data_IF_542019512999
#
_entry.id   IF_542019512999
#
_cell.length_a   1.000
_cell.length_b   1.000
_cell.length_c   1.000
_cell.angle_alpha   90.00
_cell.angle_beta   90.00
_cell.angle_gamma   90.00
#
_symmetry.space_group_name_H-M   'P 1'
#
loop_
_entity.id
_entity.type
_entity.pdbx_description
1 polymer ?
#
# COMPACT_ATOMS: atom_id res chain seq x y z
N UNK A 1 -2.98 11.80 -23.76
CA UNK A 1 -3.40 11.66 -22.83
C UNK A 1 -5.03 12.26 -22.83
N UNK A 2 -5.30 11.93 -21.88
CA UNK A 2 -6.83 11.98 -21.97
C UNK A 2 -7.97 13.36 -21.38
N UNK A 3 -8.86 13.89 -21.34
CA UNK A 3 -9.36 14.46 -20.66
C UNK A 3 -10.13 14.20 -19.42
N UNK A 4 -9.46 12.86 -18.96
CA UNK A 4 -10.37 12.47 -17.63
C UNK A 4 -9.57 13.23 -16.39
N UNK A 5 -8.02 13.84 -16.37
CA UNK A 5 -7.92 15.04 -15.60
C UNK A 5 -8.84 16.17 -15.61
N UNK A 6 -9.04 16.33 -16.66
CA UNK A 6 -10.36 17.84 -16.85
C UNK A 6 -11.64 17.73 -16.50
N UNK A 7 -11.42 16.20 -16.33
CA UNK A 7 -13.73 15.73 -15.87
C UNK A 7 -13.30 15.55 -14.22
N UNK A 8 -12.11 15.16 -13.94
CA UNK A 8 -12.11 15.23 -12.38
C UNK A 8 -11.80 16.85 -11.58
N UNK A 9 -10.93 17.34 -12.78
CA UNK A 9 -10.78 19.21 -12.25
C UNK A 9 -12.17 19.83 -11.83
N UNK A 10 -12.88 19.36 -13.13
CA UNK A 10 -14.49 19.86 -12.80
C UNK A 10 -15.34 19.50 -11.71
N UNK A 11 -15.17 17.72 -12.27
CA UNK A 11 -15.94 17.55 -10.68
C UNK A 11 -15.43 18.22 -9.47
N UNK A 12 -14.32 18.08 -9.22
CA UNK A 12 -14.27 18.54 -7.89
C UNK A 12 -14.25 20.11 -7.31
N UNK A 13 -13.73 20.62 -8.45
CA UNK A 13 -14.73 22.04 -8.20
C UNK A 13 -16.36 22.27 -7.95
N UNK A 14 -16.45 21.59 -8.41
CA UNK A 14 -18.22 21.53 -8.61
C UNK A 14 -18.64 21.21 -6.92
N UNK A 15 -17.84 20.00 -6.63
CA UNK A 15 -17.99 19.04 -5.49
C UNK A 15 -17.71 20.00 -4.59
N UNK A 16 -16.23 20.44 -4.16
CA UNK A 16 -15.88 21.56 -3.13
C UNK A 16 -16.76 22.38 -2.88
N UNK A 17 -17.46 23.13 -3.80
CA UNK A 17 -18.36 24.80 -4.52
C UNK A 17 -19.35 23.58 -3.33
N UNK A 18 -20.31 22.73 -3.95
CA UNK A 18 -21.43 22.33 -3.34
C UNK A 18 -21.30 22.01 -1.79
N UNK A 19 -19.79 21.83 -1.13
CA UNK A 19 -20.13 21.26 0.09
C UNK A 19 -20.11 22.47 1.02
N UNK A 20 -19.15 24.02 0.67
CA UNK A 20 -18.88 25.14 0.91
C UNK A 20 -20.80 25.65 0.79
N UNK A 21 -21.24 25.46 -0.11
CA UNK A 21 -22.94 26.33 -0.50
C UNK A 21 -23.74 26.01 0.54
N UNK A 22 -23.72 24.28 1.16
CA UNK A 22 -24.46 23.66 2.34
C UNK A 22 -24.41 24.74 3.77
N UNK A 23 -23.15 25.60 3.52
CA UNK A 23 -23.37 26.56 5.24
C UNK A 23 -24.77 26.99 4.99
N UNK A 24 -25.41 27.77 3.98
CA UNK A 24 -26.53 27.83 3.82
C UNK A 24 -28.05 27.03 3.61
N UNK A 25 -27.24 26.03 3.16
CA UNK A 25 -28.28 24.90 2.88
C UNK A 25 -28.93 25.28 1.34
N UNK A 26 -29.86 26.44 1.59
CA UNK A 26 -30.75 26.63 0.01
C UNK A 26 -30.13 26.15 -1.15
N UNK A 27 -28.24 27.27 -0.33
CA UNK A 27 -27.55 27.29 -2.25
C UNK A 27 -27.28 26.08 -2.25
N UNK A 28 -26.53 25.27 -1.18
CA UNK A 28 -26.17 23.66 -1.64
C UNK A 28 -27.45 22.92 -2.24
N UNK A 29 -28.39 23.27 -1.83
CA UNK A 29 -29.51 22.59 -3.01
C UNK A 29 -29.48 22.65 -3.95
N UNK A 30 -29.17 24.11 -4.43
CA UNK A 30 -29.57 24.57 -5.74
C UNK A 30 -28.63 24.37 -6.47
N UNK A 31 -27.28 24.29 -6.01
CA UNK A 31 -26.03 23.89 -6.34
C UNK A 31 -26.08 22.17 -6.76
N UNK A 32 -26.25 21.63 -5.73
CA UNK A 32 -26.33 20.04 -5.90
C UNK A 32 -27.05 19.52 -7.42
N UNK A 33 -28.04 20.37 -7.42
CA UNK A 33 -28.24 20.34 -9.18
C UNK A 33 -27.52 19.93 -10.25
N UNK A 34 -26.75 21.18 -9.45
CA UNK A 34 -25.53 21.65 -10.90
C UNK A 34 -24.75 20.25 -10.93
N UNK A 35 -24.06 20.14 -9.47
CA UNK A 35 -23.35 18.93 -9.37
C UNK A 35 -24.03 17.44 -9.84
N UNK A 36 -24.73 17.70 -9.55
CA UNK A 36 -25.70 16.19 -10.36
C UNK A 36 -25.62 15.95 -11.37
N UNK A 37 -25.88 16.95 -12.34
CA UNK A 37 -26.09 17.04 -14.12
C UNK A 37 -25.12 16.94 -14.50
N UNK A 38 -23.93 18.02 -14.04
CA UNK A 38 -22.42 17.75 -14.28
C UNK A 38 -21.90 16.22 -14.42
N UNK A 39 -21.84 15.70 -13.03
CA UNK A 39 -21.50 14.40 -13.14
C UNK A 39 -22.16 13.13 -13.66
N UNK A 40 -23.69 13.17 -13.81
CA UNK A 40 -23.90 12.23 -15.11
C UNK A 40 -23.59 12.71 -16.54
N UNK A 41 -23.41 13.84 -16.65
CA UNK A 41 -22.49 13.94 -18.21
C UNK A 41 -20.95 13.66 -18.51
N UNK A 42 -20.23 14.02 -17.13
CA UNK A 42 -18.97 13.29 -16.73
C UNK A 42 -19.46 11.63 -17.06
N UNK A 43 -19.99 10.90 -16.54
CA UNK A 43 -20.49 9.37 -16.16
C UNK A 43 -20.59 8.88 -17.40
N UNK A 44 -21.75 9.76 -17.74
CA UNK A 44 -21.72 9.09 -19.76
C UNK A 44 -20.29 8.96 -20.24
N UNK A 45 -20.18 10.22 -20.70
CA UNK A 45 -18.69 10.69 -21.06
C UNK A 45 -17.35 9.29 -20.77
N UNK A 46 -17.55 8.80 -19.53
CA UNK A 46 -16.77 8.07 -19.11
C UNK A 46 -17.54 6.66 -19.89
N UNK A 47 -18.12 6.21 -19.75
CA UNK A 47 -18.96 5.37 -19.87
C UNK A 47 -18.67 4.74 -21.76
N UNK A 48 -18.89 5.70 -22.36
CA UNK A 48 -18.26 6.01 -23.89
C UNK A 48 -16.79 5.46 -24.09
N UNK A 49 -16.20 6.20 -23.33
CA UNK A 49 -14.79 5.61 -23.49
C UNK A 49 -14.45 4.28 -22.51
N UNK A 50 -15.44 3.46 -21.64
CA UNK A 50 -15.17 2.89 -20.63
C UNK A 50 -14.24 1.33 -21.33
N UNK A 51 -14.23 1.17 -22.46
CA UNK A 51 -13.51 0.02 -23.00
C UNK A 51 -12.17 0.27 -22.98
N UNK A 52 -11.82 1.22 -22.87
CA UNK A 52 -9.99 1.61 -23.14
C UNK A 52 -9.63 1.57 -21.67
N UNK A 53 -10.22 1.35 -20.60
CA UNK A 53 -10.20 1.75 -19.15
C UNK A 53 -10.14 0.30 -18.39
N UNK A 54 -9.17 0.00 -17.26
CA UNK A 54 -9.07 -0.84 -16.11
C UNK A 54 -10.12 -1.30 -15.88
N UNK A 55 -10.37 -2.71 -15.36
CA UNK A 55 -11.19 -3.93 -14.77
C UNK A 55 -11.66 -2.91 -13.81
N UNK A 56 -10.42 -2.06 -12.65
CA UNK A 56 -11.34 -1.49 -12.02
C UNK A 56 -12.18 -0.68 -11.93
N UNK A 57 -11.52 0.65 -12.83
CA UNK A 57 -12.40 1.32 -13.31
C UNK A 57 -13.53 1.25 -14.05
N UNK A 58 -13.67 0.31 -14.60
CA UNK A 58 -15.23 -0.28 -15.26
C UNK A 58 -16.15 -0.64 -13.76
N UNK A 59 -15.23 -1.53 -13.02
CA UNK A 59 -16.34 -1.86 -11.98
C UNK A 59 -16.92 -0.88 -11.19
N UNK A 60 -15.85 0.59 -11.34
CA UNK A 60 -16.54 1.71 -10.55
C UNK A 60 -17.45 2.16 -11.10
N UNK A 61 -17.51 2.58 -12.33
CA UNK A 61 -17.84 3.30 -13.05
C UNK A 61 -19.39 2.47 -13.18
N UNK A 62 -19.72 1.05 -13.17
CA UNK A 62 -20.91 0.20 -13.10
C UNK A 62 -21.69 0.27 -11.48
N UNK A 63 -21.06 0.62 -10.43
CA UNK A 63 -21.45 0.44 -8.88
C UNK A 63 -22.22 2.12 -9.24
N UNK A 64 -21.76 3.24 -9.51
CA UNK A 64 -22.00 4.65 -10.17
C UNK A 64 -23.27 4.64 -10.50
N UNK A 65 -23.83 3.94 -11.86
CA UNK A 65 -24.69 4.16 -12.38
C UNK A 65 -26.10 2.95 -12.05
N UNK A 66 -25.28 1.83 -11.31
CA UNK A 66 -26.70 1.29 -9.98
C UNK A 66 -26.76 2.14 -9.06
N UNK A 67 -26.11 2.80 -8.16
CA UNK A 67 -26.43 3.52 -7.15
C UNK A 67 -27.18 4.91 -7.98
N UNK A 68 -27.11 6.03 -9.09
CA UNK A 68 -27.47 6.40 -9.52
C UNK A 68 -29.10 5.99 -10.17
N UNK A 69 -29.12 4.68 -10.99
CA UNK A 69 -30.61 4.33 -11.13
C UNK A 69 -31.52 3.58 -9.81
N UNK A 70 -30.89 3.42 -8.71
CA UNK A 70 -31.41 2.84 -7.71
C UNK A 70 -32.14 3.74 -6.86
N UNK A 71 -31.45 5.42 -6.79
CA UNK A 71 -31.62 6.27 -6.35
C UNK A 71 -33.13 7.25 -7.57
N UNK A 72 -32.88 6.89 -8.76
CA UNK A 72 -34.16 7.60 -9.44
C UNK A 72 -35.07 6.71 -9.36
N UNK A 73 -35.15 5.15 -9.13
CA UNK A 73 -36.37 4.53 -8.62
C UNK A 73 -36.97 4.85 -7.29
N UNK A 74 -36.01 4.77 -6.50
CA UNK A 74 -36.36 5.66 -5.15
C UNK A 74 -37.34 6.70 -4.94
N UNK A 75 -36.94 7.99 -5.23
CA UNK A 75 -37.53 9.24 -6.24
C UNK A 75 -38.32 9.24 -7.13
N UNK A 76 -38.84 8.34 -7.94
CA UNK A 76 -39.86 7.90 -9.09
C UNK A 76 -41.22 7.19 -8.44
N UNK A 77 -40.51 6.28 -7.81
CA UNK A 77 -41.65 5.33 -7.17
C UNK A 77 -42.21 6.04 -6.01
N UNK A 78 -42.23 7.41 -5.16
CA UNK A 78 -42.68 7.85 -3.94
C UNK A 78 -42.46 7.09 -2.99
N UNK A 79 -41.23 6.43 -2.79
CA UNK A 79 -41.03 5.33 -2.04
C UNK A 79 -41.13 6.54 -0.19
N UNK A 80 -40.55 7.58 -0.15
CA UNK A 80 -40.15 8.16 1.10
C UNK A 80 -41.18 9.43 0.87
N UNK A 81 -41.76 9.85 -0.28
CA UNK A 81 -43.06 11.31 -0.32
C UNK A 81 -43.50 10.91 1.08
N UNK A 82 -43.56 11.91 1.69
CA UNK A 82 -44.71 11.95 2.68
C UNK A 82 -44.33 12.23 4.55
N UNK A 83 -42.72 12.40 4.21
CA UNK A 83 -42.50 12.40 5.84
C UNK A 83 -41.25 13.17 5.79
N UNK A 84 -40.98 13.82 6.47
CA UNK A 84 -39.95 15.30 6.39
C UNK A 84 -38.66 14.56 6.22
N UNK A 85 -38.45 13.40 6.99
CA UNK A 85 -37.05 12.32 7.46
C UNK A 85 -36.76 12.13 5.62
N UNK A 86 -37.78 11.34 5.63
CA UNK A 86 -37.89 10.22 3.86
C UNK A 86 -37.36 11.37 3.07
N UNK A 87 -38.03 12.66 3.05
CA UNK A 87 -37.46 13.67 2.21
C UNK A 87 -36.10 13.92 2.33
N UNK A 88 -36.07 14.36 3.46
CA UNK A 88 -34.09 14.63 3.79
C UNK A 88 -33.29 13.49 3.40
N UNK A 89 -33.64 12.08 3.29
CA UNK A 89 -32.54 11.07 3.16
C UNK A 89 -32.68 11.09 1.33
N UNK A 90 -33.92 10.92 0.66
CA UNK A 90 -33.82 11.31 -0.60
C UNK A 90 -33.63 11.75 -1.70
N UNK A 91 -33.65 13.36 -1.33
CA UNK A 91 -33.20 14.88 -1.89
C UNK A 91 -31.68 15.16 -1.81
N UNK A 92 -31.43 15.06 -0.21
CA UNK A 92 -29.92 15.91 0.03
C UNK A 92 -28.96 14.62 0.64
N UNK A 93 -29.48 13.40 1.65
CA UNK A 93 -28.20 12.88 1.91
C UNK A 93 -28.05 11.56 0.66
N UNK A 94 -28.63 10.37 0.36
CA UNK A 94 -28.66 9.71 -1.23
C UNK A 94 -27.33 10.65 -2.07
N UNK A 95 -28.63 11.54 -2.60
CA UNK A 95 -27.47 12.05 -3.92
C UNK A 95 -25.90 12.85 -3.64
N UNK A 96 -25.82 13.05 -2.18
CA UNK A 96 -24.39 13.54 -2.07
C UNK A 96 -23.61 12.32 -1.53
N UNK A 97 -24.21 11.12 -1.30
CA UNK A 97 -23.47 10.00 -0.70
C UNK A 97 -22.63 9.70 -2.60
N UNK A 98 -23.84 9.44 -2.82
CA UNK A 98 -23.57 9.00 -4.70
C UNK A 98 -22.36 9.87 -5.08
N UNK A 99 -23.17 11.49 -5.13
CA UNK A 99 -22.09 12.57 -5.43
C UNK A 99 -20.06 12.50 -4.85
N UNK A 100 -20.54 12.32 -3.74
CA UNK A 100 -19.12 11.95 -3.05
C UNK A 100 -18.29 10.79 -3.51
N UNK A 101 -18.91 9.61 -3.97
CA UNK A 101 -18.36 8.82 -4.38
C UNK A 101 -17.83 8.67 -5.86
N UNK A 102 -18.88 9.48 -6.79
CA UNK A 102 -18.44 9.94 -8.16
C UNK A 102 -17.41 10.97 -8.31
N UNK A 103 -16.75 11.76 -7.20
CA UNK A 103 -15.82 11.79 -7.14
C UNK A 103 -14.65 11.42 -7.12
N UNK A 104 -15.18 10.56 -6.01
CA UNK A 104 -13.80 9.09 -5.58
C UNK A 104 -13.91 8.52 -7.23
N UNK A 105 -14.42 8.18 -8.10
CA UNK A 105 -14.70 7.45 -9.16
C UNK A 105 -13.53 8.44 -9.70
N UNK A 106 -13.84 9.85 -10.31
CA UNK A 106 -13.07 11.10 -11.25
C UNK A 106 -11.99 10.54 -11.07
N UNK A 107 -11.41 10.97 -9.46
CA UNK A 107 -9.94 11.20 -8.84
C UNK A 107 -9.24 9.65 -9.67
N UNK A 108 -9.55 8.48 -9.56
CA UNK A 108 -9.31 7.53 -9.39
C UNK A 108 -9.23 6.82 -10.83
N UNK A 109 -10.04 7.59 -11.67
CA UNK A 109 -9.94 6.86 -13.24
C UNK A 109 -8.60 6.34 -13.75
N UNK A 110 -7.19 7.06 -13.56
CA UNK A 110 -6.20 5.74 -14.56
C UNK A 110 -5.22 5.09 -12.75
N UNK A 111 -5.90 5.35 -11.61
CA UNK A 111 -5.05 5.00 -10.96
C UNK A 111 -5.06 3.70 -10.54
N UNK A 112 -4.53 2.82 -11.00
CA UNK A 112 -4.54 1.30 -10.76
C UNK A 112 -3.74 0.99 -9.15
N UNK A 113 -3.14 1.81 -8.76
CA UNK A 113 -2.62 1.79 -7.24
C UNK A 113 -3.32 2.17 -6.46
N UNK A 114 -3.38 0.77 -5.34
CA UNK A 114 -4.35 0.94 -3.99
C UNK A 114 -3.43 1.83 -3.23
N UNK A 115 -2.62 1.53 -2.94
CA UNK A 115 -1.65 2.48 -1.68
C UNK A 115 -0.23 3.44 -2.57
N UNK A 116 -0.60 4.75 -2.42
CA UNK A 116 0.72 5.25 -2.27
C UNK A 116 1.18 5.79 -1.00
N UNK A 117 2.26 5.52 -1.44
CA UNK A 117 3.65 6.20 -0.06
C UNK A 117 5.06 7.07 -0.55
N UNK A 118 5.81 6.92 0.75
CA UNK A 118 7.25 7.13 0.62
C UNK A 118 7.53 6.22 1.29
N UNK A 119 8.23 5.54 1.01
CA UNK A 119 9.79 4.50 2.08
C UNK A 119 10.49 5.13 1.93
N UNK A 120 11.16 5.54 3.24
CA UNK A 120 12.13 6.05 3.89
C UNK A 120 13.30 5.33 4.76
N UNK A 121 14.63 5.50 5.02
CA UNK A 121 14.84 4.85 5.85
C UNK A 121 15.58 3.07 5.85
N UNK A 122 16.11 2.37 4.96
CA UNK A 122 15.09 1.43 4.84
C UNK A 122 16.59 0.98 5.22
N UNK A 123 16.63 0.15 6.40
CA UNK A 123 17.45 -1.08 6.99
C UNK A 123 17.26 -2.18 6.41
N UNK A 124 18.13 -2.56 6.10
CA UNK A 124 18.18 -4.44 5.33
C UNK A 124 19.40 -4.96 5.92
N UNK A 125 19.11 -5.88 6.59
CA UNK A 125 19.82 -7.28 7.81
C UNK A 125 19.28 -8.19 6.58
N UNK A 126 20.47 -9.01 6.05
CA UNK A 126 20.36 -10.21 5.45
C UNK A 126 21.34 -10.51 5.92
N UNK A 127 20.54 -12.43 5.93
CA UNK A 127 20.95 -13.63 6.49
C UNK A 127 20.98 -14.80 5.58
N UNK A 128 22.28 -15.45 4.93
CA UNK A 128 22.21 -16.66 3.92
C UNK A 128 21.19 -17.65 4.89
N UNK A 129 20.43 -18.40 4.69
CA UNK A 129 19.79 -19.45 5.21
C UNK A 129 19.83 -20.52 4.24
N UNK A 130 19.31 -21.94 4.56
CA UNK A 130 19.03 -22.88 4.10
C UNK A 130 17.53 -22.80 3.09
N UNK A 131 17.74 -22.96 2.06
CA UNK A 131 16.21 -22.83 1.05
C UNK A 131 15.18 -23.65 1.50
N UNK A 132 15.61 -24.58 2.15
CA UNK A 132 14.74 -25.57 3.00
C UNK A 132 13.49 -25.37 4.04
N UNK A 133 14.45 -24.26 5.04
CA UNK A 133 13.47 -23.37 5.73
C UNK A 133 12.53 -23.10 5.56
N UNK A 134 12.32 -22.80 3.90
CA UNK A 134 11.12 -21.72 3.46
C UNK A 134 10.25 -22.43 2.34
N UNK A 135 10.40 -23.62 2.43
CA UNK A 135 9.60 -24.13 1.53
C UNK A 135 8.04 -24.61 1.72
N UNK A 136 7.72 -24.45 3.03
CA UNK A 136 6.39 -24.19 3.50
C UNK A 136 5.80 -23.02 3.10
N UNK A 137 6.71 -21.63 3.59
CA UNK A 137 6.09 -20.26 2.73
C UNK A 137 5.93 -20.26 1.40
N UNK A 138 6.22 -21.24 0.39
CA UNK A 138 6.61 -20.64 -0.73
C UNK A 138 5.12 -20.75 -1.68
N UNK A 139 4.69 -19.20 -1.91
CA UNK A 139 3.31 -19.13 -2.90
C UNK A 139 3.26 -20.14 -3.51
N UNK A 140 2.15 -20.70 -4.01
CA UNK A 140 1.51 -21.54 -5.33
C UNK A 140 2.10 -20.47 -6.38
N UNK A 141 2.99 -21.11 -7.57
CA UNK A 141 3.71 -20.58 -8.79
C UNK A 141 4.92 -19.48 -8.64
N UNK A 142 5.82 -19.72 -7.26
CA UNK A 142 6.44 -18.86 -7.38
C UNK A 142 8.10 -20.03 -7.42
N UNK A 143 8.97 -19.67 -7.28
CA UNK A 143 10.31 -20.38 -6.80
C UNK A 143 11.25 -19.23 -6.19
N UNK A 144 12.03 -19.92 -5.32
CA UNK A 144 13.09 -19.27 -4.58
C UNK A 144 14.18 -18.68 -5.30
N UNK A 145 14.50 -17.51 -4.97
CA UNK A 145 15.35 -16.82 -6.38
C UNK A 145 16.61 -17.04 -5.23
N UNK A 146 17.80 -17.27 -6.18
CA UNK A 146 18.95 -17.26 -4.98
C UNK A 146 20.09 -16.23 -5.95
N UNK A 147 21.30 -15.84 -5.18
CA UNK A 147 21.52 -14.84 -5.56
C UNK A 147 23.15 -15.53 -5.34
N UNK A 148 23.85 -15.84 -6.64
CA UNK A 148 25.07 -15.93 -6.35
C UNK A 148 25.03 -17.65 -6.07
N UNK A 149 23.78 -18.93 -6.06
CA UNK A 149 23.69 -19.84 -5.09
C UNK A 149 23.29 -20.04 -4.11
N UNK A 150 22.53 -18.67 -3.07
CA UNK A 150 22.64 -18.05 -2.13
C UNK A 150 21.47 -17.70 -1.99
N UNK A 151 20.73 -18.44 -0.52
CA UNK A 151 19.17 -18.06 -0.22
C UNK A 151 19.54 -17.31 0.49
N UNK A 152 18.70 -15.53 0.73
CA UNK A 152 18.51 -14.66 1.59
C UNK A 152 16.54 -14.65 2.16
N UNK A 153 17.34 -14.25 3.77
CA UNK A 153 16.37 -14.06 4.16
C UNK A 153 16.50 -12.60 4.89
N UNK A 154 15.66 -11.29 4.77
CA UNK A 154 15.89 -10.15 5.58
C UNK A 154 15.19 -9.60 6.39
N UNK A 155 16.04 -9.48 7.37
CA UNK A 155 15.29 -8.53 8.54
C UNK A 155 14.86 -6.55 7.99
N UNK A 156 14.23 -6.71 8.01
CA UNK A 156 13.68 -5.05 6.67
C UNK A 156 13.08 -4.04 7.91
N UNK A 157 13.39 -2.97 8.43
CA UNK A 157 12.94 -2.04 8.60
C UNK A 157 12.72 -0.46 7.75
N UNK A 158 12.02 0.26 7.89
CA UNK A 158 11.85 1.24 7.58
C UNK A 158 10.78 2.25 7.61
N UNK A 159 10.16 3.55 7.24
CA UNK A 159 9.31 4.53 7.52
C UNK A 159 8.03 4.30 5.73
N UNK A 160 6.90 4.26 6.09
CA UNK A 160 5.81 4.71 5.51
C UNK A 160 5.67 5.80 5.58
N UNK A 161 5.63 7.34 5.11
CA UNK A 161 5.38 8.33 4.99
C UNK A 161 4.58 8.92 4.11
N UNK A 162 3.64 9.35 4.26
CA UNK A 162 2.41 10.54 3.60
C UNK A 162 1.56 9.38 2.62
N UNK A 163 1.10 8.41 3.65
CA UNK A 163 0.50 7.06 2.88
C UNK A 163 -0.86 8.09 2.71
N UNK A 164 -1.07 7.22 1.26
CA UNK A 164 -2.37 7.75 0.79
C UNK A 164 -3.20 6.01 0.00
N UNK A 165 -4.27 6.09 0.60
CA UNK A 165 -5.23 4.74 0.34
C UNK A 165 -6.34 5.20 -0.67
N UNK A 166 -6.06 4.78 -1.91
CA UNK A 166 -6.83 5.18 -3.28
C UNK A 166 -7.53 6.88 -3.19
N UNK A 167 -5.94 7.44 -2.94
CA UNK A 167 -5.81 8.88 -2.92
C UNK A 167 -5.85 9.91 -1.66
N UNK A 168 -6.79 8.84 -1.10
CA UNK A 168 -6.88 9.47 0.37
C UNK A 168 -5.97 9.45 1.37
N UNK A 169 -5.16 10.52 2.12
CA UNK A 169 -5.39 10.63 3.34
C UNK A 169 -6.03 10.04 4.38
N UNK A 170 -5.73 9.04 5.44
CA UNK A 170 -6.47 8.70 6.24
C UNK A 170 -6.29 9.24 7.81
N UNK A 171 -6.11 10.11 8.50
CA UNK A 171 -5.81 10.60 9.75
C UNK A 171 -5.28 9.97 10.70
N UNK A 172 -4.30 9.93 11.18
CA UNK A 172 -3.26 9.10 12.00
C UNK A 172 -2.77 7.96 11.40
N UNK A 173 -2.78 7.82 9.96
CA UNK A 173 -2.46 6.54 9.76
C UNK A 173 -1.39 7.01 8.17
N UNK A 174 -1.19 8.09 7.71
CA UNK A 174 -0.73 8.76 6.76
C UNK A 174 1.31 8.47 7.26
N UNK A 175 1.89 8.57 8.19
CA UNK A 175 3.04 7.92 9.23
C UNK A 175 3.00 6.93 9.99
N UNK A 176 3.85 5.68 9.66
CA UNK A 176 4.22 4.86 10.32
C UNK A 176 5.80 3.90 10.11
N UNK A 177 5.91 3.55 11.11
CA UNK A 177 7.16 2.42 10.89
C UNK A 177 6.47 1.29 10.59
N UNK A 178 7.28 0.21 9.71
CA UNK A 178 7.02 -0.84 9.44
C UNK A 178 8.66 -2.00 9.91
N UNK A 179 8.77 -2.93 10.76
CA UNK A 179 9.39 -4.12 10.42
C UNK A 179 8.75 -5.83 10.30
N UNK A 180 9.98 -5.87 9.05
CA UNK A 180 9.67 -6.99 8.44
C UNK A 180 10.63 -8.27 8.22
N UNK A 181 10.31 -9.50 8.18
CA UNK A 181 10.56 -10.93 7.63
C UNK A 181 10.47 -11.30 6.71
N UNK A 182 11.46 -10.83 5.71
CA UNK A 182 11.39 -11.65 4.57
C UNK A 182 11.86 -12.61 3.51
N UNK A 183 11.37 -12.76 2.38
CA UNK A 183 12.34 -13.62 1.76
C UNK A 183 12.04 -13.17 0.08
N UNK A 184 13.45 -13.56 -0.60
CA UNK A 184 13.32 -13.73 -2.35
C UNK A 184 12.77 -14.49 -3.56
N UNK A 185 11.84 -14.01 -4.56
CA UNK A 185 10.98 -15.60 -5.28
C UNK A 185 10.81 -14.40 -6.28
N UNK A 186 10.97 -15.54 -7.41
CA UNK A 186 10.44 -15.04 -8.56
C UNK A 186 9.71 -15.93 -9.40
N UNK A 187 8.51 -15.28 -10.34
CA UNK A 187 7.82 -15.60 -11.14
C UNK A 187 7.85 -15.94 -12.37
N UNK A 188 7.37 -16.63 -13.49
CA UNK A 188 8.09 -16.77 -14.90
C UNK A 188 6.22 -16.34 -15.31
N UNK A 189 6.58 -15.20 -15.90
CA UNK A 189 4.77 -15.11 -16.79
C UNK A 189 5.21 -14.19 -18.28
N UNK A 190 4.13 -14.53 -18.91
CA UNK A 190 4.36 -14.01 -20.26
C UNK A 190 5.66 -13.42 -21.01
N UNK A 191 6.67 -14.26 -20.83
CA UNK A 191 7.85 -14.84 -21.31
C UNK A 191 8.82 -13.75 -20.48
N UNK A 192 8.57 -12.78 -19.23
CA UNK A 192 9.36 -12.09 -18.36
C UNK A 192 9.49 -13.15 -16.52
N UNK A 193 10.06 -12.72 -15.96
CA UNK A 193 10.84 -13.11 -14.60
C UNK A 193 10.01 -11.59 -14.37
N UNK A 194 9.25 -12.03 -13.32
CA UNK A 194 8.53 -11.21 -11.98
C UNK A 194 9.24 -11.46 -10.82
N UNK A 195 10.33 -10.61 -10.44
CA UNK A 195 11.07 -10.55 -8.91
C UNK A 195 9.99 -10.25 -8.01
N UNK A 196 9.78 -10.98 -6.32
CA UNK A 196 9.38 -10.22 -5.49
C UNK A 196 9.94 -10.77 -4.14
N UNK A 197 9.22 -10.43 -3.28
CA UNK A 197 9.30 -10.90 -1.91
C UNK A 197 7.92 -11.73 -1.14
N UNK A 198 8.57 -12.64 -0.31
CA UNK A 198 7.15 -13.41 1.02
C UNK A 198 7.58 -12.72 1.94
N UNK A 199 6.45 -12.22 2.60
CA UNK A 199 6.68 -12.14 3.83
C UNK A 199 6.79 -13.30 5.01
N UNK A 200 7.19 -13.46 5.87
CA UNK A 200 7.17 -14.53 7.10
C UNK A 200 6.01 -13.50 7.92
N UNK A 201 6.67 -12.44 7.88
CA UNK A 201 5.98 -11.32 9.33
C UNK A 201 5.63 -10.39 8.64
N UNK A 202 5.22 -9.01 8.97
CA UNK A 202 4.98 -7.96 8.87
C UNK A 202 4.28 -6.91 10.39
N UNK A 203 5.63 -6.12 10.97
CA UNK A 203 5.18 -5.66 12.21
C UNK A 203 5.19 -3.84 12.15
N UNK A 204 3.88 -3.36 12.70
CA UNK A 204 3.40 -2.02 12.43
C UNK A 204 2.81 -1.89 14.19
N UNK A 205 2.66 -0.08 13.92
CA UNK A 205 2.49 0.28 15.48
C UNK A 205 0.73 0.30 15.45
N UNK A 206 -0.36 0.25 14.48
CA UNK A 206 -1.03 0.49 14.48
C UNK A 206 -2.48 -0.49 14.04
N UNK A 207 -2.98 -0.83 14.68
CA UNK A 207 -4.40 -2.26 14.71
C UNK A 207 -5.12 -2.03 13.46
N UNK A 208 -5.66 -0.80 13.05
CA UNK A 208 -6.24 -0.46 11.45
C UNK A 208 -5.25 -0.64 10.50
N UNK A 209 -3.96 -0.83 10.59
CA UNK A 209 -3.18 -0.90 9.43
C UNK A 209 -3.00 -2.68 9.27
N UNK A 210 -3.31 -3.52 10.26
CA UNK A 210 -2.88 -4.68 10.30
C UNK A 210 -4.69 -5.58 10.15
N UNK A 211 -5.82 -5.14 10.51
CA UNK A 211 -6.92 -5.46 9.82
C UNK A 211 -6.89 -5.13 8.64
N UNK A 212 -6.95 -4.08 7.76
CA UNK A 212 -6.74 -3.80 6.36
C UNK A 212 -5.77 -4.58 5.66
N UNK A 213 -4.86 -5.03 5.70
CA UNK A 213 -4.07 -5.63 5.53
C UNK A 213 -4.03 -7.25 5.66
N UNK A 214 -4.57 -8.16 6.43
CA UNK A 214 -5.00 -8.90 6.42
C UNK A 214 -6.01 -9.56 6.15
N UNK A 215 -7.11 -8.26 6.35
CA UNK A 215 -8.58 -8.90 5.62
C UNK A 215 -8.67 -8.92 4.44
N UNK A 216 -7.86 -7.57 3.89
CA UNK A 216 -7.83 -7.37 2.33
C UNK A 216 -6.30 -8.18 1.59
N UNK A 217 -5.09 -8.30 1.90
CA UNK A 217 -4.16 -8.49 1.30
C UNK A 217 -3.51 -10.36 1.73
N UNK A 218 -3.97 -10.38 2.77
CA UNK A 218 -4.49 -11.87 3.95
C UNK A 218 -2.89 -11.83 3.99
N UNK A 219 -2.06 -11.41 3.97
CA UNK A 219 -0.74 -10.68 4.77
C UNK A 219 -0.75 -11.24 6.38
N UNK A 220 0.91 -11.31 6.91
CA UNK A 220 1.15 -11.81 8.15
C UNK A 220 1.33 -10.55 8.76
N UNK A 221 0.74 -9.50 8.84
CA UNK A 221 0.61 -8.34 9.82
C UNK A 221 0.31 -8.58 11.57
N UNK A 222 1.33 -8.59 12.29
CA UNK A 222 1.15 -8.18 13.68
C UNK A 222 1.09 -7.23 14.25
N UNK A 223 0.32 -6.20 14.82
CA UNK A 223 0.52 -5.24 15.74
C UNK A 223 1.03 -5.10 17.18
N UNK A 224 2.51 -4.13 17.11
CA UNK A 224 2.99 -4.02 18.16
C UNK A 224 3.60 -3.21 18.58
N UNK A 225 3.66 -2.11 19.96
CA UNK A 225 4.29 -1.08 20.30
C UNK A 225 5.47 -1.20 19.53
N UNK A 226 5.74 0.19 18.87
CA UNK A 226 6.85 0.68 18.10
C UNK A 226 7.45 1.75 18.27
N UNK A 227 8.80 2.05 18.06
CA UNK A 227 9.43 3.44 18.16
C UNK A 227 10.60 3.53 16.96
N UNK A 228 10.34 4.58 16.67
CA UNK A 228 11.73 4.76 15.43
C UNK A 228 12.32 6.40 15.96
N UNK A 229 13.79 6.21 15.94
CA UNK A 229 14.43 7.27 16.08
C UNK A 229 15.53 7.56 14.72
N UNK A 230 15.39 9.03 14.39
CA UNK A 230 17.04 9.53 14.06
C UNK A 230 17.90 10.47 14.40
N UNK A 231 19.12 9.85 14.76
CA UNK A 231 20.40 11.21 15.40
C UNK A 231 20.53 11.18 14.46
N UNK A 232 21.26 12.60 13.59
CA UNK A 232 22.66 13.14 13.07
C UNK A 232 23.47 14.00 13.88
N UNK A 233 24.82 13.21 12.89
CA UNK A 233 25.94 14.17 13.60
C UNK A 233 26.73 14.74 12.60
N UNK A 234 27.74 15.77 12.81
CA UNK A 234 28.51 16.03 11.28
C UNK A 234 29.05 14.94 10.37
N UNK A 235 28.90 13.97 10.66
CA UNK A 235 29.97 12.68 10.11
C UNK A 235 28.81 12.10 9.78
N UNK A 236 27.59 11.51 10.78
CA UNK A 236 27.07 10.07 10.52
C UNK A 236 25.64 10.59 10.55
N UNK A 237 24.67 9.69 10.16
CA UNK A 237 23.26 9.52 10.21
C UNK A 237 23.17 8.08 11.49
N UNK A 238 22.35 8.00 12.34
CA UNK A 238 21.91 6.87 13.51
C UNK A 238 20.63 6.44 13.09
N UNK A 239 20.54 5.51 12.48
CA UNK A 239 18.87 5.44 12.56
C UNK A 239 18.58 4.05 13.65
N UNK A 240 17.50 3.87 14.18
CA UNK A 240 16.94 3.09 15.07
C UNK A 240 15.52 2.59 15.15
N UNK A 241 15.00 0.97 14.68
CA UNK A 241 13.93 1.04 15.14
C UNK A 241 13.63 0.04 15.99
N UNK A 242 12.68 -0.18 16.81
CA UNK A 242 12.70 -0.58 18.03
C UNK A 242 10.62 -1.32 17.72
N UNK A 243 10.68 -2.66 18.57
CA UNK A 243 9.58 -2.69 18.65
C UNK A 243 9.18 -3.79 19.74
N UNK A 244 8.57 -4.11 20.86
CA UNK A 244 8.50 -4.80 21.79
C UNK A 244 7.05 -6.19 21.73
N UNK A 245 7.96 -7.65 22.19
CA UNK A 245 7.28 -8.71 22.14
C UNK A 245 7.44 -9.25 23.00
N UNK A 246 6.34 -9.59 24.06
CA UNK A 246 6.67 -10.33 25.04
C UNK A 246 7.12 -9.52 26.32
N UNK A 247 6.86 -7.92 26.32
CA UNK A 247 7.22 -7.32 27.24
C UNK A 247 8.55 -6.45 26.95
N UNK A 248 9.47 -7.66 26.36
CA UNK A 248 10.82 -7.13 25.61
C UNK A 248 11.20 -6.29 24.95
N UNK A 249 11.88 -5.03 24.70
CA UNK A 249 12.15 -4.17 23.26
C UNK A 249 13.55 -5.30 22.36
N UNK A 250 13.25 -5.25 21.12
CA UNK A 250 13.73 -6.02 20.10
C UNK A 250 13.90 -4.37 19.83
N UNK A 251 15.74 -3.77 19.09
CA UNK A 251 16.33 -3.30 18.29
C UNK A 251 17.15 -3.19 17.15
N UNK A 252 16.95 -2.34 15.87
CA UNK A 252 17.72 -2.41 14.83
C UNK A 252 18.40 -0.74 14.91
N UNK A 253 19.86 -0.99 15.33
CA UNK A 253 20.05 0.20 15.50
C UNK A 253 21.27 0.05 13.81
N UNK A 254 21.66 1.34 12.84
CA UNK A 254 22.24 1.50 11.81
C UNK A 254 23.03 2.63 11.83
N UNK A 255 24.40 2.90 11.99
CA UNK A 255 25.23 4.33 11.81
C UNK A 255 25.44 4.27 10.47
N UNK A 256 25.45 5.43 9.47
CA UNK A 256 25.72 5.47 8.49
C UNK A 256 26.41 6.43 7.95
N UNK A 257 27.42 6.36 6.63
CA UNK A 257 27.53 7.88 6.40
C UNK A 257 26.40 8.85 5.32
N UNK A 258 26.89 9.79 5.63
CA UNK A 258 26.04 10.72 4.71
C UNK A 258 25.54 10.93 3.02
N UNK A 259 26.40 10.29 3.12
CA UNK A 259 26.56 10.80 1.19
C UNK A 259 25.46 9.66 0.41
N UNK A 260 25.06 9.76 -0.34
CA UNK A 260 24.14 8.90 -0.78
C UNK A 260 25.16 8.11 -2.02
N UNK A 261 25.00 7.36 -2.38
CA UNK A 261 25.46 6.22 -3.59
C UNK A 261 24.06 5.52 -4.64
N UNK A 262 24.85 5.19 -5.76
CA UNK A 262 23.84 4.57 -6.57
C UNK A 262 24.13 2.92 -5.98
N UNK A 263 23.58 2.09 -6.21
CA UNK A 263 23.12 0.77 -5.95
C UNK A 263 24.01 0.22 -7.59
N UNK A 264 25.12 -0.41 -7.38
CA UNK A 264 26.03 -0.82 -8.00
C UNK A 264 24.96 -2.16 -8.73
N UNK A 265 25.19 -2.54 -10.44
CA UNK A 265 24.56 -3.18 -11.47
C UNK A 265 25.33 -4.89 -10.48
N UNK A 266 24.40 -5.85 -10.91
CA UNK A 266 24.93 -7.05 -10.44
C UNK A 266 25.92 -7.22 -9.16
N UNK A 267 24.77 -6.17 -8.39
CA UNK A 267 25.49 -6.23 -7.24
C UNK A 267 24.48 -7.17 -6.02
N UNK A 268 24.70 -8.03 -4.81
CA UNK A 268 24.05 -8.20 -3.69
C UNK A 268 22.86 -7.01 -3.36
N UNK A 269 23.32 -5.83 -3.28
CA UNK A 269 22.81 -4.42 -2.82
C UNK A 269 21.66 -4.52 -3.82
N UNK A 270 21.88 -4.48 -5.39
CA UNK A 270 20.69 -5.05 -6.22
C UNK A 270 19.70 -5.74 -5.79
N UNK A 271 20.41 -6.95 -6.05
CA UNK A 271 19.46 -7.92 -5.82
C UNK A 271 18.36 -8.15 -4.63
N UNK A 272 18.74 -7.53 -3.54
CA UNK A 272 18.02 -6.85 -2.64
C UNK A 272 16.84 -6.84 -2.35
N UNK A 273 17.31 -5.15 -3.16
CA UNK A 273 16.46 -4.36 -3.48
C UNK A 273 16.01 -3.90 -4.79
N UNK A 274 16.00 -4.53 -5.24
CA UNK A 274 15.34 -4.61 -6.59
C UNK A 274 14.13 -5.78 -7.30
N UNK A 275 13.35 -5.76 -6.04
CA UNK A 275 11.74 -6.70 -5.97
C UNK A 275 10.65 -5.84 -6.32
N UNK A 276 10.23 -6.22 -6.99
CA UNK A 276 9.15 -5.37 -7.81
C UNK A 276 7.64 -6.10 -7.60
N UNK A 277 7.60 -6.70 -7.01
CA UNK A 277 6.23 -7.71 -6.79
C UNK A 277 6.28 -7.95 -5.33
N UNK A 278 5.12 -7.94 -4.70
CA UNK A 278 4.49 -9.29 -3.59
C UNK A 278 4.02 -10.24 -3.97
N UNK A 279 4.18 -11.58 -3.16
CA UNK A 279 3.61 -12.92 -3.55
C UNK A 279 2.68 -13.57 -1.95
N UNK A 280 1.78 -13.43 -1.68
CA UNK A 280 0.79 -14.01 -0.33
C UNK A 280 0.99 -15.69 -1.11
N UNK A 281 0.96 -16.55 0.07
CA UNK A 281 0.46 -17.87 0.33
C UNK A 281 -0.99 -17.69 0.76
N UNK A 282 -1.83 -17.75 -0.24
CA UNK A 282 -3.25 -17.98 0.87
C UNK A 282 -3.60 -19.66 1.36
N UNK A 283 -3.71 -20.30 0.16
CA UNK A 283 -3.53 -21.66 0.76
C UNK A 283 -2.39 -21.99 -0.36
N UNK A 284 -2.88 -23.92 -0.27
CA UNK A 284 -1.88 -24.43 -1.13
C UNK A 284 -1.88 -24.66 -2.88
N UNK A 285 -3.03 -23.81 -2.93
CA UNK A 285 -3.14 -23.28 -4.63
C UNK A 285 -4.23 -21.90 -4.98
N UNK A 286 -3.43 -21.38 -3.87
CA UNK A 286 -3.70 -20.13 -4.44
C UNK A 286 -2.66 -18.74 -3.43
N UNK A 287 -2.21 -18.08 -4.62
CA UNK A 287 -1.83 -16.96 -4.55
C UNK A 287 -2.06 -15.45 -5.04
N UNK A 288 -2.10 -14.47 -4.04
CA UNK A 288 -2.43 -13.51 -3.89
C UNK A 288 -1.05 -12.78 -4.91
N UNK A 289 -0.89 -11.65 -5.90
CA UNK A 289 0.04 -11.40 -6.49
C UNK A 289 -0.23 -9.67 -6.31
N UNK A 290 0.39 -8.61 -6.15
CA UNK A 290 0.29 -7.44 -6.01
C UNK A 290 2.05 -6.96 -7.20
N UNK A 291 2.10 -5.50 -7.45
CA UNK A 291 3.24 -5.09 -8.05
C UNK A 291 3.11 -3.79 -6.99
N UNK A 292 4.62 -3.74 -6.62
CA UNK A 292 5.31 -2.63 -5.93
C UNK A 292 5.97 -1.45 -7.01
N UNK A 293 6.01 -0.41 -7.18
CA UNK A 293 6.61 0.26 -7.90
C UNK A 293 7.26 1.28 -7.43
N UNK A 294 8.46 1.32 -7.65
CA UNK A 294 9.67 2.36 -6.67
C UNK A 294 10.29 2.65 -7.88
N UNK A 295 11.57 3.77 -8.34
CA UNK A 295 12.53 4.17 -8.70
C UNK A 295 13.81 2.95 -8.21
N UNK A 296 14.37 2.72 -8.66
CA UNK A 296 16.22 1.92 -8.27
C UNK A 296 16.53 3.22 -7.25
N UNK A 297 16.65 2.45 -6.06
CA UNK A 297 16.97 3.52 -4.49
C UNK A 297 18.74 3.84 -4.77
N UNK A 298 18.66 5.01 -3.85
CA UNK A 298 20.46 5.18 -3.41
C UNK A 298 20.52 4.63 -2.19
N UNK A 299 21.16 3.62 -2.08
CA UNK A 299 22.12 3.22 -0.40
C UNK A 299 22.75 4.69 0.08
N UNK A 300 23.16 4.73 1.12
CA UNK A 300 24.22 5.09 2.57
C UNK A 300 24.95 3.91 3.05
N UNK A 301 26.11 4.26 2.90
CA UNK A 301 27.24 3.59 3.30
C UNK A 301 27.17 3.01 4.95
N UNK A 302 26.77 2.16 5.05
CA UNK A 302 26.65 1.48 6.48
C UNK A 302 28.18 1.18 7.29
N UNK A 303 28.25 1.93 8.35
CA UNK A 303 29.38 2.28 8.97
C UNK A 303 29.69 0.93 10.43
N UNK A 304 28.66 0.60 11.15
CA UNK A 304 28.62 0.00 12.06
C UNK A 304 26.93 -0.37 12.03
N UNK A 305 26.37 -1.46 12.82
CA UNK A 305 25.40 -1.63 13.37
C UNK A 305 25.29 -2.72 14.78
N UNK A 306 23.77 -3.15 14.93
CA UNK A 306 23.48 -3.71 16.15
C UNK A 306 22.22 -3.95 16.55
N UNK A 307 22.28 -5.60 15.92
CA UNK A 307 20.91 -5.65 16.34
C UNK A 307 20.72 -7.00 17.43
N UNK A 308 19.73 -6.38 18.03
CA UNK A 308 18.91 -6.95 19.05
C UNK A 308 17.50 -7.34 19.23
N UNK A 309 17.30 -8.63 19.04
CA UNK A 309 16.06 -9.63 17.92
C UNK A 309 16.10 -10.88 19.01
N UNK A 310 14.68 -10.90 19.59
CA UNK A 310 14.86 -12.30 20.24
C UNK A 310 13.55 -12.62 19.05
N UNK A 311 14.53 -13.61 17.93
CA UNK A 311 13.98 -14.26 16.52
C UNK A 311 12.93 -14.89 16.69
N UNK A 312 12.88 -16.26 18.08
CA UNK A 312 12.10 -16.78 18.24
C UNK A 312 10.78 -16.40 18.77
N UNK A 313 10.92 -15.40 19.87
CA UNK A 313 9.63 -14.85 20.16
C UNK A 313 9.05 -14.27 19.26
N UNK A 314 9.67 -13.44 18.17
CA UNK A 314 9.05 -12.47 17.08
C UNK A 314 8.54 -13.17 15.94
N UNK A 315 9.43 -14.01 15.49
CA UNK A 315 9.28 -15.21 14.06
C UNK A 315 9.08 -16.40 14.42
N UNK A 316 9.32 -16.82 15.63
CA UNK A 316 9.05 -18.38 15.32
C UNK A 316 10.00 -19.08 15.83
N UNK A 317 10.29 -20.60 16.45
CA UNK A 317 11.03 -21.27 16.65
C UNK A 317 12.03 -21.20 15.32
N UNK A 318 11.49 -21.46 14.09
CA UNK A 318 12.01 -22.26 12.59
C UNK A 318 13.38 -20.99 12.36
N UNK A 319 13.15 -19.64 13.29
CA UNK A 319 13.94 -18.27 13.02
C UNK A 319 15.16 -17.86 14.12
N UNK A 320 14.76 -18.80 15.26
CA UNK A 320 15.55 -18.54 16.53
C UNK A 320 17.18 -18.58 16.62
N UNK A 321 17.91 -19.33 15.21
CA UNK A 321 19.20 -19.55 14.94
C UNK A 321 20.04 -17.99 14.69
N UNK A 322 18.56 -17.46 13.48
CA UNK A 322 18.88 -16.16 13.82
C UNK A 322 19.97 -15.02 14.43
N UNK A 323 19.43 -15.32 16.10
CA UNK A 323 19.58 -14.70 17.04
C UNK A 323 21.21 -15.22 17.08
N UNK A 324 22.17 -15.98 17.13
CA UNK A 324 23.62 -16.25 17.01
C UNK A 324 24.03 -16.30 15.16
N UNK A 325 23.30 -15.72 14.91
CA UNK A 325 24.18 -16.20 13.11
C UNK A 325 24.17 -14.38 12.75
N UNK A 326 25.58 -14.04 12.33
CA UNK A 326 26.00 -12.96 12.15
C UNK A 326 25.17 -12.84 10.18
N UNK A 327 25.11 -11.19 10.14
CA UNK A 327 24.40 -11.04 8.56
C UNK A 327 25.28 -11.14 7.85
N UNK A 328 25.19 -11.73 6.62
CA UNK A 328 26.04 -11.50 5.24
C UNK A 328 26.22 -9.90 5.17
N UNK A 329 25.24 -9.49 4.96
CA UNK A 329 25.13 -8.26 4.85
C UNK A 329 24.17 -7.07 5.58
N UNK A 330 24.76 -6.00 5.55
CA UNK A 330 23.84 -4.90 6.05
C UNK A 330 23.52 -3.63 5.50
N UNK A 331 22.95 -3.66 4.67
CA UNK A 331 22.24 -2.62 3.64
C UNK A 331 21.72 -0.83 4.38
N UNK A 332 21.40 -0.03 3.61
CA UNK A 332 21.23 1.35 4.00
C UNK A 332 20.42 1.85 2.68
N UNK A 333 19.35 1.62 2.52
CA UNK A 333 18.66 2.50 1.26
C UNK A 333 17.53 3.44 1.65
N UNK A 334 17.84 4.95 1.11
CA UNK A 334 17.14 5.53 1.20
C UNK A 334 15.76 6.26 1.05
N UNK A 335 15.40 5.35 0.27
CA UNK A 335 13.65 4.98 -0.19
C UNK A 335 13.39 5.97 -1.84
N UNK A 336 12.35 5.75 -1.32
CA UNK A 336 11.51 6.70 -2.86
C UNK A 336 10.12 6.91 -2.52
N UNK A 337 9.44 7.66 -2.97
CA UNK A 337 8.10 7.10 -3.32
C UNK A 337 7.30 6.22 -4.09
N UNK A 338 6.66 5.16 -3.94
CA UNK A 338 6.08 4.11 -3.96
C UNK A 338 4.84 3.90 -3.90
N UNK A 339 4.10 3.39 -4.90
CA UNK A 339 2.90 2.90 -5.14
C UNK A 339 2.69 1.24 -5.46
N UNK A 340 1.56 1.06 -4.33
CA UNK A 340 1.19 -1.01 -4.82
C UNK A 340 0.41 -0.88 -5.32
N UNK A 341 0.21 -1.43 -6.52
CA UNK A 341 -0.95 -1.73 -7.23
C UNK A 341 -1.97 -2.54 -6.74
N UNK A 342 -3.26 -2.41 -7.34
CA UNK A 342 -4.11 -3.86 -6.89
C UNK A 342 -3.90 -5.56 -7.42
N UNK A 343 -4.25 -5.48 -6.17
CA UNK A 343 -3.39 -7.67 -6.24
C UNK A 343 -4.39 -8.10 -7.03
N UNK A 344 -3.97 -9.34 -7.68
CA UNK A 344 -5.04 -10.20 -8.30
C UNK A 344 -5.02 -11.56 -7.74
N UNK A 345 -5.30 -12.30 -8.19
CA UNK A 345 -5.22 -14.01 -7.43
C UNK A 345 -4.66 -14.99 -8.76
N UNK A 346 -3.75 -15.99 -8.41
CA UNK A 346 -3.40 -16.57 -9.32
C UNK A 346 -3.02 -17.99 -9.18
N UNK A 347 -3.01 -18.76 -9.59
CA UNK A 347 -3.89 -20.16 -9.58
C UNK A 347 -2.53 -20.82 -10.18
#
# INVERSE_FOLDING_TARGET
>A
MKNYKLYHTINQILYFTTLFLYFTVYLGMLFQMVLGTAQIVIGVLLTISIKKMNKSTKKRILIYWTLVFISAILIGSNYYHGTDIGNLFTIFIIPMLIATYFYYVTANIDNNSFLKANWTNLALINYEVDAKLLEHYIPKGTEIELYNGKCYVSLVGFMFENVKILGFKIPFHVNFEEVNLRFYVKRFEDGKWKRGVVFIKEIVPKPALTFVANTVYKEHYQTLPMKHSVTQNNESNNYEYQWKTNGKWNSMLIETEKKALDIAIDSEAEFITEHYFGYTKITDNKTFEYEVKHPRWKQLKVKKHKIDVDFNATYGNEFDFLKNSIPTSVLFAKGSEISVENKREIK
#
